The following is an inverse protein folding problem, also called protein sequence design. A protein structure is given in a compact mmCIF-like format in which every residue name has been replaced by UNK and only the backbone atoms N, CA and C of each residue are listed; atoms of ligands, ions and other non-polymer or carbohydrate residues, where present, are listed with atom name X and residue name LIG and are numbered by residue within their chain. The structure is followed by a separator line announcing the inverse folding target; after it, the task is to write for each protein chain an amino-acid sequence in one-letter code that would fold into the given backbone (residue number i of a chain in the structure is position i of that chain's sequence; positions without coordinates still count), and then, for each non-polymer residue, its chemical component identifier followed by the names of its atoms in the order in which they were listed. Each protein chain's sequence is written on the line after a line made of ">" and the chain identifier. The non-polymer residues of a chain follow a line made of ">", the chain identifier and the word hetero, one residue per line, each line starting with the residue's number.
data_IF_416972725975
#
_entry.id   IF_416972725975
#
_cell.length_a   1.000
_cell.length_b   1.000
_cell.length_c   1.000
_cell.angle_alpha   90.00
_cell.angle_beta   90.00
_cell.angle_gamma   90.00
#
_symmetry.space_group_name_H-M   'P 1'
#
loop_
_entity.id
_entity.type
_entity.pdbx_description
1 polymer ?
#
# COMPACT_ATOMS: atom_id res chain seq x y z
N UNK A 1 2.04 -19.17 -1.42
CA UNK A 1 0.59 -18.93 -0.91
C UNK A 1 0.91 -17.53 -0.20
N UNK A 2 0.23 -16.73 -0.18
CA UNK A 2 0.63 -15.31 0.24
C UNK A 2 0.14 -14.95 1.86
N UNK A 3 1.24 -14.46 2.51
CA UNK A 3 0.61 -14.40 4.14
C UNK A 3 1.09 -12.70 4.07
N UNK A 4 0.66 -12.77 5.24
CA UNK A 4 0.87 -11.59 5.87
C UNK A 4 1.68 -11.59 7.43
N UNK A 5 2.58 -11.08 7.90
CA UNK A 5 3.14 -10.87 9.15
C UNK A 5 3.35 -9.21 9.24
N UNK A 6 2.65 -9.37 11.09
CA UNK A 6 3.42 -8.01 11.47
C UNK A 6 4.57 -7.34 11.47
N UNK A 7 4.94 -5.91 10.77
CA UNK A 7 6.02 -5.90 11.36
C UNK A 7 6.64 -5.36 12.38
N UNK A 8 7.44 -5.79 13.21
CA UNK A 8 8.10 -5.49 14.27
C UNK A 8 9.58 -5.17 14.02
N UNK A 9 10.28 -4.88 15.16
CA UNK A 9 11.53 -4.80 14.97
C UNK A 9 12.58 -6.28 15.07
N UNK A 10 11.51 -6.76 15.50
CA UNK A 10 12.36 -8.48 15.69
C UNK A 10 12.16 -9.42 14.70
N UNK A 11 11.27 -9.00 13.47
CA UNK A 11 11.51 -9.56 11.83
C UNK A 11 12.29 -9.82 11.38
N UNK A 12 12.41 -10.79 10.75
CA UNK A 12 14.03 -11.00 10.33
C UNK A 12 14.27 -10.19 9.28
N UNK A 13 13.02 -9.73 8.66
CA UNK A 13 13.32 -8.62 7.41
C UNK A 13 12.58 -7.71 7.39
N UNK A 14 13.05 -6.84 8.45
CA UNK A 14 12.69 -5.56 8.98
C UNK A 14 13.29 -4.78 8.33
N UNK A 15 14.55 -4.89 8.00
CA UNK A 15 15.39 -4.02 7.56
C UNK A 15 15.07 -4.43 5.97
N UNK A 16 14.85 -4.63 5.30
CA UNK A 16 13.95 -5.19 4.20
C UNK A 16 12.79 -4.49 3.58
N UNK A 17 11.49 -4.45 4.01
CA UNK A 17 10.63 -3.33 5.00
C UNK A 17 11.06 -2.04 4.33
N UNK A 18 11.73 -1.50 5.66
CA UNK A 18 12.00 -0.62 5.71
C UNK A 18 12.76 0.29 4.60
N UNK A 19 14.06 -0.30 3.87
CA UNK A 19 14.38 -0.23 2.97
C UNK A 19 13.63 0.27 1.18
N UNK A 20 12.62 -0.77 1.69
CA UNK A 20 11.24 -0.45 0.70
C UNK A 20 10.73 0.67 0.92
N UNK A 21 9.96 0.84 1.65
CA UNK A 21 9.56 2.15 2.32
C UNK A 21 9.88 3.30 2.05
N UNK A 22 11.53 3.44 1.78
CA UNK A 22 12.16 4.47 1.76
C UNK A 22 12.26 4.79 0.23
N UNK A 23 12.47 3.71 -0.28
CA UNK A 23 12.63 3.79 -2.02
C UNK A 23 11.23 3.64 -2.86
N UNK A 24 10.45 3.17 -1.95
CA UNK A 24 8.89 3.09 -3.37
C UNK A 24 8.05 4.56 -2.96
N UNK A 25 8.32 5.05 -1.57
CA UNK A 25 7.58 5.71 -1.83
C UNK A 25 8.42 7.73 -1.42
N UNK A 26 8.09 9.04 -2.69
CA UNK A 26 8.62 10.21 -2.17
C UNK A 26 8.47 10.90 -0.85
N UNK A 27 9.37 11.58 -0.81
CA UNK A 27 9.87 12.47 1.23
C UNK A 27 8.19 13.15 1.23
N UNK A 28 8.19 13.41 0.30
CA UNK A 28 6.67 14.48 0.31
C UNK A 28 5.50 13.31 1.00
N UNK A 29 5.61 11.97 0.31
CA UNK A 29 4.33 11.15 0.90
C UNK A 29 4.37 10.49 2.12
N UNK A 30 6.03 9.98 2.40
CA UNK A 30 6.16 8.94 3.50
C UNK A 30 6.02 9.94 5.10
N UNK A 31 5.30 9.21 5.49
CA UNK A 31 5.29 9.99 7.14
C UNK A 31 6.40 8.94 7.94
N UNK A 32 6.91 9.76 8.60
CA UNK A 32 8.44 9.28 9.76
C UNK A 32 8.22 7.54 9.71
N UNK A 33 9.18 6.89 9.62
CA UNK A 33 9.16 5.24 9.74
C UNK A 33 8.62 5.16 10.92
N UNK A 34 9.37 5.41 12.04
CA UNK A 34 9.14 5.60 13.61
C UNK A 34 8.17 5.70 14.21
N UNK A 35 7.08 6.98 13.15
CA UNK A 35 5.65 6.82 13.43
C UNK A 35 4.39 5.52 13.15
N UNK A 36 4.81 5.05 12.02
CA UNK A 36 4.09 4.17 11.31
C UNK A 36 4.15 2.88 12.56
N UNK A 37 5.84 2.66 13.03
CA UNK A 37 6.30 1.47 14.28
C UNK A 37 4.73 1.57 14.95
N UNK A 38 4.90 2.98 15.84
CA UNK A 38 4.48 3.49 16.98
C UNK A 38 2.55 2.96 16.85
N UNK A 39 2.43 3.53 15.80
CA UNK A 39 0.40 3.74 15.88
C UNK A 39 0.50 1.77 14.90
N UNK A 40 1.40 1.10 14.78
CA UNK A 40 0.83 -0.33 14.29
C UNK A 40 0.98 -0.64 15.61
N UNK A 41 1.23 -0.49 16.57
CA UNK A 41 1.48 -1.24 17.99
C UNK A 41 -0.18 -1.05 18.44
N UNK A 42 -1.00 -0.24 18.31
CA UNK A 42 -2.30 0.38 18.62
C UNK A 42 -3.42 -0.64 17.79
N UNK A 43 -4.24 -0.61 17.96
CA UNK A 43 -6.07 -1.08 17.13
C UNK A 43 -6.08 -0.39 16.41
N UNK A 44 -6.54 -0.65 14.81
CA UNK A 44 -7.05 0.03 14.19
C UNK A 44 -5.78 0.91 13.10
N UNK A 45 -4.49 0.08 13.07
CA UNK A 45 -3.36 0.44 12.07
C UNK A 45 -2.70 -0.99 11.99
N UNK A 46 -2.70 -1.38 10.94
CA UNK A 46 -1.94 -2.81 10.51
C UNK A 46 -0.88 -2.61 9.26
N UNK A 47 0.17 -2.81 10.18
CA UNK A 47 1.44 -2.57 9.23
C UNK A 47 2.18 -4.26 9.00
N UNK A 48 1.67 -4.89 7.72
CA UNK A 48 2.26 -6.25 7.68
C UNK A 48 3.35 -6.12 6.39
N UNK A 49 4.61 -7.01 6.90
CA UNK A 49 5.33 -7.55 5.76
C UNK A 49 4.78 -8.68 4.90
N UNK A 50 4.70 -8.86 3.43
CA UNK A 50 3.78 -9.51 2.34
C UNK A 50 5.22 -10.80 1.92
N UNK A 51 5.21 -11.73 2.62
CA UNK A 51 5.22 -13.18 2.15
C UNK A 51 4.69 -14.29 0.68
N UNK A 52 5.36 -14.25 -0.12
CA UNK A 52 4.92 -15.69 -0.64
C UNK A 52 5.80 -16.99 -0.69
N UNK A 53 5.28 -17.56 0.27
CA UNK A 53 5.64 -18.50 0.90
C UNK A 53 6.73 -18.49 1.96
N UNK A 54 7.93 -18.30 1.98
CA UNK A 54 8.70 -17.94 3.23
C UNK A 54 9.25 -16.57 2.93
N UNK A 55 9.16 -16.44 1.21
CA UNK A 55 10.13 -15.45 0.80
C UNK A 55 9.32 -14.16 1.06
N UNK A 56 10.27 -12.95 1.50
CA UNK A 56 9.47 -11.67 1.50
C UNK A 56 9.33 -10.56 0.43
N UNK A 57 8.36 -10.74 0.52
CA UNK A 57 7.90 -9.61 -1.17
C UNK A 57 7.43 -8.21 -0.79
N UNK A 58 7.30 -7.79 0.19
CA UNK A 58 6.85 -6.21 -0.10
C UNK A 58 6.00 -6.13 1.32
N UNK A 59 5.30 -5.29 1.31
CA UNK A 59 4.62 -4.50 2.63
C UNK A 59 3.64 -3.98 2.36
N UNK A 60 2.76 -3.54 3.17
CA UNK A 60 1.02 -2.86 3.16
C UNK A 60 1.07 -2.57 4.68
N UNK A 61 0.78 -1.23 4.89
CA UNK A 61 0.32 -0.51 5.69
C UNK A 61 -1.22 0.18 5.65
N UNK A 62 -2.11 -0.48 6.53
CA UNK A 62 -3.66 0.05 6.20
C UNK A 62 -4.39 1.01 8.04
N UNK A 63 -4.99 1.65 7.77
CA UNK A 63 -5.97 1.93 8.62
C UNK A 63 -7.12 1.41 9.01
N UNK A 64 -7.64 1.08 9.81
CA UNK A 64 -9.04 0.31 9.84
C UNK A 64 -10.13 0.70 10.99
N UNK A 65 -11.04 1.56 10.36
CA UNK A 65 -12.10 2.60 11.42
C UNK A 65 -13.65 1.76 10.86
N UNK A 66 -14.31 0.73 11.48
CA UNK A 66 -15.26 0.07 11.43
C UNK A 66 -15.39 -0.95 10.27
N UNK A 67 -15.69 -0.49 9.31
CA UNK A 67 -16.03 -1.05 8.13
C UNK A 67 -15.15 -0.75 7.10
N UNK A 68 -14.74 0.16 7.57
CA UNK A 68 -13.63 0.67 6.46
C UNK A 68 -11.86 0.46 6.66
N UNK A 69 -11.36 -0.21 5.53
CA UNK A 69 -9.85 -0.23 5.67
C UNK A 69 -9.58 0.42 4.53
N UNK A 70 -8.40 1.62 5.07
CA UNK A 70 -7.69 2.31 3.86
C UNK A 70 -6.13 2.23 3.93
N UNK A 71 -6.03 1.70 2.78
CA UNK A 71 -4.55 1.21 2.36
C UNK A 71 -3.65 2.63 1.91
N UNK A 72 -3.34 2.95 3.17
CA UNK A 72 -2.11 3.33 2.53
C UNK A 72 -1.02 3.53 2.12
N UNK A 73 -0.06 2.71 2.33
CA UNK A 73 1.21 2.44 1.57
C UNK A 73 0.84 0.48 1.09
N UNK A 74 1.26 0.57 -0.29
CA UNK A 74 1.23 -1.01 -0.84
C UNK A 74 2.65 -1.04 -1.98
N UNK A 75 3.62 -1.62 -1.33
CA UNK A 75 4.79 -1.78 -2.22
C UNK A 75 5.56 -3.36 -2.14
N UNK A 76 5.59 -3.57 -3.87
CA UNK A 76 5.86 -5.27 -3.45
C UNK A 76 7.89 -4.97 -4.43
N UNK A 77 8.19 -5.88 -3.46
CA UNK A 77 9.84 -5.64 -3.66
C UNK A 77 9.86 -5.40 -5.29
N UNK A 78 10.74 -4.58 -6.02
CA UNK A 78 11.40 -4.53 -7.46
C UNK A 78 11.42 -5.77 -8.19
N UNK A 79 12.00 -6.99 -7.39
CA UNK A 79 12.80 -7.85 -8.01
C UNK A 79 11.67 -9.15 -8.25
N UNK A 80 10.24 -8.59 -7.42
CA UNK A 80 8.93 -9.70 -7.55
C UNK A 80 8.52 -9.07 -8.34
N UNK A 81 8.52 -8.02 -8.99
CA UNK A 81 6.86 -7.37 -10.25
C UNK A 81 7.01 -7.82 -11.08
N UNK A 82 5.68 -7.71 -12.13
CA UNK A 82 5.55 -8.06 -13.04
C UNK A 82 5.13 -9.70 -13.50
N UNK A 83 4.55 -10.31 -12.34
CA UNK A 83 4.35 -12.04 -12.69
C UNK A 83 3.12 -11.96 -11.73
N UNK A 84 2.22 -10.81 -12.45
CA UNK A 84 0.62 -11.18 -11.22
C UNK A 84 0.46 -11.23 -9.92
N UNK A 85 1.84 -10.90 -8.84
CA UNK A 85 2.15 -11.19 -7.70
C UNK A 85 1.21 -10.33 -7.08
N UNK A 86 1.10 -8.75 -7.68
CA UNK A 86 0.36 -7.95 -7.00
C UNK A 86 -1.26 -7.88 -6.56
N UNK A 87 -1.74 -8.44 -7.89
CA UNK A 87 -3.17 -8.77 -7.73
C UNK A 87 -3.22 -10.00 -6.52
N UNK A 88 -2.38 -11.15 -7.05
CA UNK A 88 -2.84 -12.10 -5.86
C UNK A 88 -2.40 -11.53 -4.58
N UNK A 89 -1.42 -10.71 -4.27
CA UNK A 89 -1.28 -10.33 -3.21
C UNK A 89 -3.02 -9.28 -2.39
N UNK A 90 -3.30 -8.54 -3.38
CA UNK A 90 -4.52 -7.66 -2.86
C UNK A 90 -5.84 -8.69 -2.80
N UNK A 91 -5.70 -9.70 -3.72
CA UNK A 91 -7.13 -10.39 -3.60
C UNK A 91 -6.73 -11.20 -2.37
N UNK A 92 -5.76 -11.76 -1.68
CA UNK A 92 -6.05 -12.26 -0.22
C UNK A 92 -5.97 -10.98 0.96
N UNK A 93 -5.25 -9.70 0.25
CA UNK A 93 -5.52 -9.07 1.44
C UNK A 93 -7.32 -8.56 1.58
N UNK A 94 -8.18 -8.78 0.40
CA UNK A 94 -9.63 -8.31 0.62
C UNK A 94 -9.92 -9.59 1.15
N UNK A 95 -9.56 -10.93 1.13
CA UNK A 95 -9.66 -12.29 2.06
C UNK A 95 -9.58 -11.84 3.53
N UNK A 96 -8.26 -11.36 3.80
CA UNK A 96 -8.29 -10.79 5.71
C UNK A 96 -8.95 -9.92 5.91
N UNK A 97 -9.94 -9.10 5.00
CA UNK A 97 -10.39 -8.03 5.38
C UNK A 97 -11.94 -8.05 4.98
N UNK A 98 -12.31 -9.65 4.61
CA UNK A 98 -13.76 -9.56 3.85
C UNK A 98 -14.83 -9.21 5.37
N UNK A 99 -15.69 -8.65 4.22
CA UNK A 99 -16.83 -8.15 4.57
C UNK A 99 -16.68 -6.39 4.87
N UNK A 100 -15.44 -6.14 4.53
CA UNK A 100 -15.00 -4.64 5.17
C UNK A 100 -14.72 -3.93 3.20
N UNK A 101 -14.75 -2.69 3.42
CA UNK A 101 -14.56 -1.83 2.44
C UNK A 101 -13.26 -1.40 2.27
N UNK A 102 -12.76 -1.68 1.30
CA UNK A 102 -11.19 -1.31 0.84
C UNK A 102 -11.04 -0.34 0.08
N UNK A 103 -10.46 0.78 0.27
CA UNK A 103 -10.10 2.14 -0.15
C UNK A 103 -8.46 2.28 -0.12
N UNK A 104 -8.31 3.07 -1.00
CA UNK A 104 -6.66 3.19 -1.45
C UNK A 104 -7.21 5.09 -2.05
N UNK A 105 -5.61 5.85 -1.71
CA UNK A 105 -5.57 6.78 -2.43
C UNK A 105 -4.61 6.92 -3.29
N UNK A 106 -5.20 7.18 -5.03
CA UNK A 106 -4.05 7.41 -5.89
C UNK A 106 -3.41 8.85 -6.42
N UNK A 107 -2.61 9.04 -6.89
CA UNK A 107 -1.79 10.58 -7.50
C UNK A 107 -3.22 10.75 -8.83
N UNK A 108 -3.77 12.25 -8.67
CA UNK A 108 -4.49 12.42 -9.80
C UNK A 108 -3.76 12.43 -11.13
N UNK A 109 -4.41 11.58 -12.20
CA UNK A 109 -4.33 11.58 -13.39
C UNK A 109 -4.40 12.75 -14.74
N UNK A 110 -5.08 13.77 -13.60
CA UNK A 110 -5.72 15.12 -14.90
C UNK A 110 -4.46 16.34 -14.17
N UNK A 111 -3.70 15.81 -13.22
CA UNK A 111 -3.15 17.21 -12.85
C UNK A 111 -2.20 17.74 -13.73
N UNK A 112 -2.40 18.74 -13.88
CA UNK A 112 -1.52 19.58 -15.24
C UNK A 112 0.17 18.97 -14.89
N UNK A 113 0.76 19.13 -15.16
CA UNK A 113 2.03 19.10 -15.21
C UNK A 113 2.22 17.97 -13.91
N UNK A 114 1.46 16.91 -13.93
CA UNK A 114 1.80 15.45 -13.27
C UNK A 114 3.68 15.23 -13.66
N UNK A 115 4.25 14.96 -12.47
CA UNK A 115 5.37 14.31 -12.71
C UNK A 115 5.15 12.75 -13.21
N UNK A 116 5.86 12.03 -14.02
CA UNK A 116 5.37 10.58 -14.21
C UNK A 116 3.76 10.14 -14.53
N UNK A 117 3.71 10.64 -15.37
CA UNK A 117 1.80 10.38 -16.20
C UNK A 117 1.80 8.91 -16.57
N UNK A 118 2.77 8.24 -17.14
CA UNK A 118 2.54 6.92 -17.65
C UNK A 118 2.51 6.22 -16.67
N UNK A 119 3.70 6.06 -15.29
CA UNK A 119 3.45 5.26 -14.24
C UNK A 119 2.19 5.75 -13.33
N UNK A 120 1.33 6.97 -13.55
CA UNK A 120 0.26 7.49 -12.93
C UNK A 120 -0.69 6.24 -13.47
N UNK A 121 -0.42 6.58 -14.90
CA UNK A 121 -1.79 5.71 -15.51
C UNK A 121 -1.33 4.22 -15.19
N UNK A 122 -0.21 3.51 -15.35
CA UNK A 122 -0.31 2.27 -15.32
C UNK A 122 -0.97 1.81 -13.90
N UNK A 123 -0.38 3.02 -12.39
CA UNK A 123 -0.57 2.34 -11.45
C UNK A 123 -2.47 2.07 -11.55
N UNK A 124 -2.91 3.85 -12.10
CA UNK A 124 -4.39 3.43 -12.27
C UNK A 124 -4.98 2.14 -12.80
N UNK A 125 -4.60 1.63 -14.09
CA UNK A 125 -5.13 0.36 -14.73
C UNK A 125 -4.76 -0.76 -13.69
N UNK A 126 -4.03 -0.94 -12.90
CA UNK A 126 -3.29 -2.00 -12.05
C UNK A 126 -4.26 -2.11 -11.14
N UNK A 127 -4.72 -1.35 -10.24
CA UNK A 127 -5.97 -1.39 -9.47
C UNK A 127 -7.39 -1.39 -10.11
N UNK A 128 -7.34 -1.51 -11.19
CA UNK A 128 -8.51 -1.38 -12.08
C UNK A 128 -8.57 -2.97 -12.23
N UNK A 129 -7.51 -3.38 -12.25
CA UNK A 129 -7.83 -4.85 -12.51
C UNK A 129 -7.45 -5.11 -11.31
N UNK A 130 -7.33 -4.88 -10.34
CA UNK A 130 -7.81 -5.48 -9.07
C UNK A 130 -9.18 -5.47 -8.62
N UNK A 131 -9.74 -4.85 -9.33
CA UNK A 131 -11.42 -4.45 -8.54
C UNK A 131 -11.80 -3.12 -7.94
N UNK A 132 -10.39 -2.56 -8.18
CA UNK A 132 -11.38 -1.29 -7.56
C UNK A 132 -11.61 -0.46 -8.98
N UNK A 133 -12.25 0.30 -8.39
CA UNK A 133 -13.21 1.49 -9.09
C UNK A 133 -12.68 2.86 -8.35
N UNK A 134 -12.61 4.12 -9.19
CA UNK A 134 -12.41 5.51 -9.20
C UNK A 134 -13.94 6.01 -8.52
N UNK A 135 -13.78 6.78 -7.21
CA UNK A 135 -14.59 7.59 -6.83
C UNK A 135 -14.51 9.16 -7.44
N UNK A 136 -15.52 9.81 -7.46
CA UNK A 136 -15.11 11.30 -7.63
C UNK A 136 -14.91 12.04 -6.43
N UNK A 137 -14.40 11.56 -5.20
CA UNK A 137 -13.63 12.10 -4.40
C UNK A 137 -12.41 12.09 -4.53
N UNK A 138 -11.64 13.47 -3.20
CA UNK A 138 -10.53 14.16 -4.01
C UNK A 138 -9.87 13.92 -2.57
N UNK A 139 -8.21 13.54 -2.17
CA UNK A 139 -8.24 13.39 -1.07
C UNK A 139 -6.87 14.28 -1.08
N UNK A 140 -6.57 15.93 -0.19
CA UNK A 140 -5.62 16.67 -0.77
C UNK A 140 -5.04 16.33 0.91
N UNK A 141 -3.63 16.02 0.93
CA UNK A 141 -2.55 15.48 1.78
C UNK A 141 -1.48 15.91 1.89
N UNK A 142 -0.61 16.44 2.41
CA UNK A 142 1.02 17.27 2.29
C UNK A 142 0.81 18.40 1.08
N UNK A 143 -0.09 18.59 0.51
CA UNK A 143 0.00 19.69 -0.62
C UNK A 143 -0.31 18.41 -2.03
N UNK A 144 -0.39 17.14 -2.02
CA UNK A 144 -0.72 16.30 -3.21
C UNK A 144 -1.88 16.29 -3.15
N UNK A 145 -2.36 16.05 -3.94
CA UNK A 145 -4.18 15.70 -4.49
C UNK A 145 -3.88 14.50 -5.11
N UNK A 146 -4.63 13.51 -4.33
CA UNK A 146 -5.14 12.43 -4.89
C UNK A 146 -6.76 11.72 -5.09
N UNK A 147 -6.63 10.46 -5.88
CA UNK A 147 -7.81 10.30 -6.18
C UNK A 147 -8.47 9.01 -5.13
N UNK A 148 -9.09 9.28 -3.99
CA UNK A 148 -9.67 7.91 -3.35
C UNK A 148 -10.64 6.94 -4.06
#
# INVERSE_FOLDING_TARGET
>A
MICFKKVTKQLDDYKSVKELYFSAFPAVERVPFWLLMKKSKNEGADFYAIYDEEKWIGLIYAITDGEVVYVYYYAISEKERGHGIGVAVLDEFKNLYKGKRIFLAIEQLEEENAPNPKQRMSRYKFYQRCGFFRLNAKIVEAKITFDA
#
